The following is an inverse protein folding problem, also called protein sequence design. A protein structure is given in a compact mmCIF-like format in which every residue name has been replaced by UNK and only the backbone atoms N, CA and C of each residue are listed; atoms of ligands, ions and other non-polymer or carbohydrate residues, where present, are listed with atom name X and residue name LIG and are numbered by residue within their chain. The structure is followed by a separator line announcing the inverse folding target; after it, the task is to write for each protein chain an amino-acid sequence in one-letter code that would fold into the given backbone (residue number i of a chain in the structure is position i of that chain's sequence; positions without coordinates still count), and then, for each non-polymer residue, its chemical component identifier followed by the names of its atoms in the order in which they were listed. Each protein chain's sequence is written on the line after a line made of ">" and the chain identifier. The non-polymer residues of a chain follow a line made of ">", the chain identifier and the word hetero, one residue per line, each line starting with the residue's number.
data_IF_334175928437
#
_entry.id   IF_334175928437
#
_cell.length_a   1.000
_cell.length_b   1.000
_cell.length_c   1.000
_cell.angle_alpha   90.00
_cell.angle_beta   90.00
_cell.angle_gamma   90.00
#
_symmetry.space_group_name_H-M   'P 1'
#
loop_
_entity.id
_entity.type
_entity.pdbx_description
1 polymer ?
#
# COMPACT_ATOMS: atom_id res chain seq x y z
N UNK A 1 12.61 32.38 -43.83
CA UNK A 1 13.29 31.21 -43.70
C UNK A 1 13.87 30.41 -42.34
N UNK A 2 14.70 30.79 -42.23
CA UNK A 2 15.59 30.33 -41.14
C UNK A 2 15.02 30.91 -40.01
N UNK A 3 13.98 31.88 -39.11
CA UNK A 3 13.27 32.30 -38.28
C UNK A 3 12.39 31.72 -37.85
N UNK A 4 11.49 31.42 -39.33
CA UNK A 4 10.43 30.47 -38.83
C UNK A 4 10.45 28.59 -38.97
N UNK A 5 11.46 28.88 -39.01
CA UNK A 5 12.15 26.99 -38.61
C UNK A 5 12.23 27.12 -37.16
N UNK A 6 12.90 27.87 -36.34
CA UNK A 6 13.77 28.34 -34.96
C UNK A 6 12.07 28.33 -34.18
N UNK A 7 11.23 28.89 -34.50
CA UNK A 7 9.77 28.81 -33.79
C UNK A 7 8.55 27.69 -34.07
N UNK A 8 8.98 27.23 -34.56
CA UNK A 8 8.49 25.59 -34.69
C UNK A 8 8.91 24.48 -33.73
N UNK A 9 10.34 24.50 -33.99
CA UNK A 9 11.53 23.36 -33.06
C UNK A 9 11.00 24.37 -31.29
N UNK A 10 10.86 25.27 -31.20
CA UNK A 10 10.72 25.41 -29.94
C UNK A 10 9.46 25.55 -29.47
N UNK A 11 8.08 25.60 -29.88
CA UNK A 11 7.07 25.11 -29.82
C UNK A 11 6.91 23.46 -29.79
N UNK A 12 7.81 22.62 -30.02
CA UNK A 12 7.73 21.30 -29.84
C UNK A 12 8.36 21.02 -29.09
N UNK A 13 9.30 21.48 -28.25
CA UNK A 13 10.07 21.37 -27.44
C UNK A 13 9.06 21.44 -26.05
N UNK A 14 8.23 22.64 -25.87
CA UNK A 14 7.22 22.67 -24.84
C UNK A 14 6.58 21.30 -24.47
N UNK A 15 5.90 20.51 -25.46
CA UNK A 15 4.98 19.49 -25.78
C UNK A 15 5.98 18.76 -24.77
N UNK A 16 7.38 18.58 -24.52
CA UNK A 16 7.98 17.28 -23.82
C UNK A 16 8.45 17.18 -22.50
N UNK A 17 8.10 18.21 -21.97
CA UNK A 17 7.91 18.40 -20.74
C UNK A 17 7.12 18.06 -19.61
N UNK A 18 5.73 17.40 -20.49
CA UNK A 18 4.01 17.06 -19.62
C UNK A 18 4.12 15.95 -19.90
N UNK A 19 5.41 14.88 -19.55
CA UNK A 19 5.44 13.55 -19.83
C UNK A 19 5.71 13.52 -18.37
N UNK A 20 4.76 13.68 -16.91
CA UNK A 20 4.16 12.83 -16.45
C UNK A 20 5.13 11.00 -16.47
N UNK A 21 6.07 11.16 -16.01
CA UNK A 21 6.85 9.81 -14.82
C UNK A 21 7.15 10.56 -13.78
N UNK A 22 6.31 11.15 -13.02
CA UNK A 22 5.88 11.00 -11.30
C UNK A 22 5.38 9.16 -11.79
N UNK A 23 6.69 8.33 -12.07
CA UNK A 23 6.74 6.80 -11.26
C UNK A 23 6.71 6.89 -10.08
N UNK A 24 5.54 7.40 -9.16
CA UNK A 24 4.80 6.65 -8.04
C UNK A 24 5.31 5.16 -8.43
N UNK A 25 6.77 4.67 -7.85
CA UNK A 25 6.93 3.52 -7.90
C UNK A 25 5.97 2.62 -6.77
N UNK A 26 5.10 1.69 -6.88
CA UNK A 26 4.34 0.85 -5.86
C UNK A 26 5.11 1.18 -4.90
N UNK A 27 4.30 1.62 -3.68
CA UNK A 27 4.21 1.76 -2.65
C UNK A 27 4.40 0.79 -1.70
N UNK A 28 5.24 -0.24 -2.21
CA UNK A 28 6.12 -1.50 -1.35
C UNK A 28 6.06 -1.18 0.12
N UNK A 29 5.25 -1.70 0.81
CA UNK A 29 4.78 -1.61 2.10
C UNK A 29 3.85 -0.41 2.36
N UNK A 30 3.36 1.03 1.97
CA UNK A 30 2.38 1.05 2.54
C UNK A 30 0.96 0.66 2.06
N UNK A 31 0.35 1.16 2.68
CA UNK A 31 -1.04 0.38 2.74
C UNK A 31 -2.12 1.94 2.36
N UNK A 32 -3.01 1.99 1.68
CA UNK A 32 -3.95 3.09 1.64
C UNK A 32 -5.20 2.76 1.45
N UNK A 33 -6.38 3.64 2.87
CA UNK A 33 -7.30 2.94 3.00
C UNK A 33 -8.03 4.56 3.68
N UNK A 34 -9.33 4.43 3.47
CA UNK A 34 -9.71 5.88 4.41
C UNK A 34 -10.94 5.41 5.44
N UNK A 35 -11.17 6.46 5.62
CA UNK A 35 -13.12 6.09 6.70
C UNK A 35 -13.67 5.51 5.59
N UNK A 36 -14.35 4.43 6.05
CA UNK A 36 -15.73 3.72 5.53
C UNK A 36 -14.93 2.73 4.62
N UNK A 37 -13.75 2.30 3.95
CA UNK A 37 -13.51 1.40 3.22
C UNK A 37 -13.65 -0.35 4.02
N UNK A 38 -13.74 -0.96 3.29
CA UNK A 38 -13.61 -2.33 3.42
C UNK A 38 -12.46 -3.15 3.41
N UNK A 39 -11.34 -3.20 4.57
CA UNK A 39 -10.27 -3.99 4.37
C UNK A 39 -10.10 -5.38 5.03
N UNK A 40 -9.37 -5.99 4.76
CA UNK A 40 -9.16 -7.53 5.31
C UNK A 40 -8.13 -7.34 5.95
N UNK A 41 -7.87 -7.89 7.31
CA UNK A 41 -7.63 -7.72 8.17
C UNK A 41 -7.08 -9.22 8.99
N UNK A 42 -6.18 -9.52 9.68
CA UNK A 42 -5.75 -10.64 10.22
C UNK A 42 -7.39 -10.71 11.70
N UNK A 43 -7.38 -12.43 11.50
CA UNK A 43 -8.21 -12.54 12.46
C UNK A 43 -7.84 -12.85 14.17
N UNK A 44 -6.80 -12.37 14.24
CA UNK A 44 -6.19 -13.34 15.48
C UNK A 44 -6.88 -12.21 16.72
N UNK A 45 -7.60 -10.97 16.40
CA UNK A 45 -8.58 -10.24 17.22
C UNK A 45 -7.47 -9.37 18.01
N UNK A 46 -7.94 -8.86 19.10
CA UNK A 46 -7.33 -7.88 20.16
C UNK A 46 -5.67 -8.72 20.56
N UNK A 47 -4.95 -8.04 19.99
CA UNK A 47 -3.32 -8.32 20.39
C UNK A 47 -2.90 -9.17 18.96
N UNK A 48 -3.01 -8.78 17.68
CA UNK A 48 -2.19 -9.06 16.60
C UNK A 48 -1.22 -8.15 16.36
N UNK A 49 0.05 -8.38 17.02
CA UNK A 49 1.35 -7.62 16.73
C UNK A 49 1.85 -7.72 15.19
N UNK A 50 1.18 -8.41 13.93
CA UNK A 50 1.14 -8.51 12.78
C UNK A 50 0.86 -7.52 11.87
N UNK A 51 -0.51 -6.68 12.72
CA UNK A 51 -1.15 -5.76 12.09
C UNK A 51 -0.90 -5.72 10.43
N UNK A 52 -1.59 -7.27 9.87
CA UNK A 52 -1.67 -7.24 8.65
C UNK A 52 -2.82 -6.79 7.78
N UNK A 53 -2.59 -6.28 6.75
CA UNK A 53 -3.89 -5.44 5.72
C UNK A 53 -3.67 -6.12 4.48
N UNK A 54 -4.72 -6.13 4.33
CA UNK A 54 -5.08 -6.73 2.54
C UNK A 54 -6.50 -5.89 1.79
N UNK A 55 -6.33 -5.88 0.69
CA UNK A 55 -7.24 -5.70 -0.07
C UNK A 55 -8.20 -6.40 -0.66
N UNK A 56 -7.81 -7.88 -0.30
CA UNK A 56 -8.24 -8.77 -0.87
C UNK A 56 -8.10 -10.03 0.46
N UNK A 57 -9.37 -10.85 0.29
CA UNK A 57 -9.41 -12.33 1.39
C UNK A 57 -8.34 -13.07 0.97
N UNK A 58 -7.94 -14.05 2.16
CA UNK A 58 -7.00 -14.75 2.01
C UNK A 58 -6.59 -14.88 3.34
N UNK A 59 -5.23 -15.49 3.51
CA UNK A 59 -4.51 -15.91 4.59
C UNK A 59 -3.36 -15.11 5.04
N UNK A 60 -3.34 -15.06 6.44
CA UNK A 60 -2.63 -13.61 7.21
C UNK A 60 -0.77 -14.57 6.82
N UNK A 61 0.12 -14.16 7.17
CA UNK A 61 1.26 -14.93 7.34
C UNK A 61 1.51 -15.34 8.86
N UNK A 62 0.66 -15.75 9.79
CA UNK A 62 0.87 -16.02 10.86
C UNK A 62 -0.20 -17.53 10.72
N UNK A 63 -1.07 -17.87 9.30
CA UNK A 63 -1.76 -18.96 9.41
C UNK A 63 -2.87 -18.68 9.48
N UNK A 64 -3.75 -17.57 10.21
CA UNK A 64 -5.22 -17.33 10.17
C UNK A 64 -5.93 -16.82 8.56
N UNK A 65 -7.32 -17.07 8.81
CA UNK A 65 -7.88 -15.98 7.75
C UNK A 65 -7.73 -14.50 8.11
N UNK A 66 -8.08 -14.25 6.76
CA UNK A 66 -8.20 -12.55 6.99
C UNK A 66 -9.50 -12.10 6.78
N UNK A 67 -9.94 -11.26 7.80
CA UNK A 67 -11.33 -10.98 8.44
C UNK A 67 -11.68 -9.97 7.81
N UNK A 68 -12.89 -9.44 7.07
CA UNK A 68 -13.53 -8.27 6.42
C UNK A 68 -13.39 -7.31 7.71
N UNK A 69 -12.95 -6.17 7.80
CA UNK A 69 -13.58 -5.08 9.13
C UNK A 69 -13.35 -3.74 7.99
N UNK A 70 -14.13 -3.03 8.75
CA UNK A 70 -14.53 -1.43 7.83
C UNK A 70 -13.36 -0.20 9.31
N UNK A 71 -13.05 0.13 8.12
CA UNK A 71 -12.29 1.39 9.04
C UNK A 71 -13.43 2.24 8.74
N UNK A 72 -13.12 2.88 10.79
CA UNK A 72 -13.62 3.99 11.09
C UNK A 72 -13.12 4.94 10.97
N UNK A 73 -11.21 5.02 10.54
CA UNK A 73 -10.79 6.07 10.51
C UNK A 73 -9.11 5.85 10.09
N UNK A 74 -8.72 6.71 9.71
CA UNK A 74 -7.27 7.07 9.46
C UNK A 74 -6.74 8.37 9.96
N UNK A 75 -5.76 8.16 10.86
CA UNK A 75 -5.08 9.13 11.57
C UNK A 75 -3.40 8.80 11.82
N UNK A 76 -2.37 9.87 11.60
CA UNK A 76 -1.41 9.85 11.67
C UNK A 76 -0.45 8.58 11.02
N UNK A 77 -1.18 8.13 9.94
CA UNK A 77 -0.36 6.43 8.99
C UNK A 77 -0.85 5.63 9.73
N UNK A 78 -1.71 5.69 10.67
CA UNK A 78 -2.48 4.09 11.49
C UNK A 78 -3.75 4.06 10.51
N UNK A 79 -4.60 3.09 10.53
CA UNK A 79 -5.78 2.69 10.35
C UNK A 79 -6.38 2.40 11.62
N UNK A 80 -7.58 2.79 12.08
CA UNK A 80 -9.01 2.47 12.78
C UNK A 80 -9.60 1.33 12.44
N UNK A 81 -10.04 0.37 12.71
CA UNK A 81 -11.23 -0.62 12.17
C UNK A 81 -11.24 -1.52 13.34
N UNK A 82 -12.83 -1.86 13.21
CA UNK A 82 -13.39 -2.61 13.84
C UNK A 82 -13.70 -3.95 13.23
N UNK A 83 -13.51 -4.83 14.40
CA UNK A 83 -12.89 -6.71 14.27
C UNK A 83 -14.21 -7.11 15.37
N UNK A 84 -15.29 -7.89 15.15
CA UNK A 84 -16.03 -8.46 16.18
C UNK A 84 -16.37 -7.47 17.21
N UNK A 85 -16.84 -6.39 16.65
CA UNK A 85 -17.24 -5.09 17.67
C UNK A 85 -16.18 -4.57 18.40
N UNK A 86 -14.98 -4.79 17.90
CA UNK A 86 -13.57 -4.10 19.16
C UNK A 86 -12.90 -3.26 17.85
N UNK A 87 -12.75 -2.17 18.40
CA UNK A 87 -11.58 -0.92 17.21
C UNK A 87 -10.12 -1.53 18.08
N UNK A 88 -9.49 -2.11 16.48
CA UNK A 88 -7.85 -2.36 16.51
C UNK A 88 -7.39 -1.12 16.26
N UNK A 89 -6.23 -1.01 15.89
CA UNK A 89 -5.38 0.23 15.42
C UNK A 89 -4.64 -1.01 14.76
N UNK A 90 -4.13 -0.25 13.25
CA UNK A 90 -2.70 -1.05 12.63
C UNK A 90 -1.88 0.16 11.96
N UNK A 91 -0.62 0.12 11.65
CA UNK A 91 0.21 0.94 11.05
C UNK A 91 0.16 0.67 9.61
N UNK A 92 -0.30 2.02 8.73
CA UNK A 92 -0.57 1.71 7.38
C UNK A 92 0.67 1.20 6.16
N UNK A 93 1.73 1.95 7.64
CA UNK A 93 2.96 1.31 6.64
C UNK A 93 3.72 0.22 7.83
N UNK A 94 3.50 -1.17 7.06
CA UNK A 94 4.36 -2.21 7.13
C UNK A 94 5.28 -2.60 7.12
N UNK A 95 6.29 -3.22 7.73
CA UNK A 95 8.03 -3.24 7.24
C UNK A 95 7.99 -4.54 6.58
N UNK A 96 6.94 -5.24 6.23
CA UNK A 96 6.81 -6.76 4.97
C UNK A 96 5.67 -6.08 4.25
N UNK A 97 6.21 -6.58 3.02
CA UNK A 97 5.05 -6.23 1.70
C UNK A 97 4.83 -7.39 1.12
N UNK A 98 4.05 -7.31 0.02
CA UNK A 98 3.93 -8.89 -0.67
C UNK A 98 4.79 -8.53 -2.00
N UNK A 99 5.49 -9.81 -2.08
CA UNK A 99 6.84 -9.68 -2.68
C UNK A 99 6.53 -10.18 -4.29
N UNK A 100 5.33 -10.38 -4.24
CA UNK A 100 4.84 -10.06 -5.82
C UNK A 100 5.84 -9.64 -7.09
N UNK A 101 6.09 -8.10 -6.63
CA UNK A 101 6.56 -6.98 -7.62
C UNK A 101 5.37 -5.88 -7.63
N UNK A 102 6.03 -5.36 -8.93
CA UNK A 102 5.14 -4.08 -9.69
C UNK A 102 3.71 -5.18 -9.79
N UNK A 103 2.52 -4.46 -9.86
CA UNK A 103 1.40 -4.74 -9.98
C UNK A 103 0.75 -6.36 -8.85
N UNK A 104 1.28 -6.16 -7.84
CA UNK A 104 0.91 -6.92 -6.76
C UNK A 104 -0.37 -5.88 -6.11
N UNK A 105 -2.02 -6.32 -6.75
CA UNK A 105 -3.23 -5.76 -6.14
C UNK A 105 -3.95 -6.67 -4.86
N UNK A 106 -2.87 -7.27 -4.42
CA UNK A 106 -3.17 -7.55 -3.08
C UNK A 106 -3.22 -6.68 -1.81
N UNK A 107 -2.58 -5.77 -2.17
CA UNK A 107 -1.95 -4.36 -0.97
C UNK A 107 -1.78 -5.41 0.00
N UNK A 108 -0.70 -6.43 -0.02
CA UNK A 108 -1.10 -7.04 1.61
C UNK A 108 0.82 -6.25 2.24
N UNK A 109 0.19 -5.94 3.24
CA UNK A 109 1.16 -5.26 3.91
C UNK A 109 1.08 -5.64 5.78
N UNK A 110 2.05 -5.80 6.46
CA UNK A 110 2.16 -6.47 7.68
C UNK A 110 3.43 -6.28 8.49
N UNK A 111 3.56 -6.47 9.97
CA UNK A 111 4.85 -5.75 11.08
C UNK A 111 5.58 -7.21 11.02
N UNK A 112 5.10 -8.15 10.08
CA UNK A 112 5.95 -9.69 10.58
C UNK A 112 6.16 -10.26 9.16
N UNK A 113 7.19 -10.94 8.98
CA UNK A 113 7.18 -11.42 7.82
C UNK A 113 6.50 -12.89 7.90
N UNK A 114 5.91 -13.32 6.64
CA UNK A 114 5.13 -14.61 6.39
C UNK A 114 4.63 -14.49 4.83
N UNK A 115 3.33 -15.19 4.47
CA UNK A 115 2.72 -15.16 3.31
C UNK A 115 1.85 -14.03 3.41
N UNK A 116 1.49 -13.54 2.19
CA UNK A 116 0.66 -12.00 1.97
C UNK A 116 -0.56 -12.87 1.88
N UNK A 117 -1.48 -12.09 1.49
CA UNK A 117 -3.23 -12.76 1.85
C UNK A 117 -2.92 -13.36 0.31
N UNK A 118 -2.62 -13.42 -0.51
CA UNK A 118 -2.49 -14.35 -1.89
C UNK A 118 -1.84 -15.53 -1.70
N UNK A 119 -1.10 -15.65 -0.98
CA UNK A 119 -0.21 -16.76 -0.28
C UNK A 119 1.24 -16.71 -0.82
N UNK A 120 1.33 -15.51 -1.39
CA UNK A 120 2.89 -15.54 -1.81
C UNK A 120 3.99 -14.86 -0.67
N UNK A 121 4.87 -15.07 -0.98
CA UNK A 121 6.15 -14.60 0.62
C UNK A 121 5.89 -13.51 0.25
N UNK A 122 6.42 -12.36 1.87
CA UNK A 122 6.22 -11.21 2.28
C UNK A 122 8.12 -10.97 1.95
N UNK A 123 7.93 -10.04 1.43
CA UNK A 123 9.53 -8.99 0.78
C UNK A 123 9.76 -7.68 2.37
N UNK A 124 10.96 -8.12 2.69
CA UNK A 124 11.40 -6.73 3.87
C UNK A 124 11.12 -5.66 3.16
N UNK A 125 10.23 -4.33 3.27
CA UNK A 125 9.67 -3.12 2.63
C UNK A 125 11.55 -2.64 3.65
N UNK A 126 12.07 -2.63 2.17
CA UNK A 126 13.63 -1.70 3.00
C UNK A 126 13.07 -0.41 3.07
N UNK A 127 13.27 0.04 4.19
CA UNK A 127 12.89 1.53 4.83
C UNK A 127 13.32 2.18 3.74
N UNK A 128 12.22 3.07 3.42
CA UNK A 128 12.58 4.44 2.70
C UNK A 128 12.43 4.87 4.12
N UNK A 129 13.10 5.49 4.75
CA UNK A 129 13.60 6.70 5.48
C UNK A 129 12.53 7.79 4.58
N UNK A 130 11.76 8.20 5.28
CA UNK A 130 11.27 9.15 5.36
C UNK A 130 12.88 10.47 4.91
N UNK A 131 12.97 10.74 3.87
CA UNK A 131 14.02 11.72 3.53
C UNK A 131 13.04 13.50 4.35
N UNK A 132 13.97 13.70 5.39
CA UNK A 132 14.25 14.42 6.19
C UNK A 132 13.51 15.94 5.87
#
# INVERSE_FOLDING_TARGET
>A
MKKSVLLVVSLLFVFAAVSFAFAEKGSLGKFEAKAGDSIYVCGCGEGCKCGSLATKEGKCGCGKDLVKATVSKVEKGKVFYSVDGKEISAPLQGKFGCGCGDGCNCGSVSQKGGKCGCGKDMVKVKESKAKK
#
